data_IF_460190592596
#
_entry.id   IF_460190592596
#
_cell.length_a   1.000
_cell.length_b   1.000
_cell.length_c   1.000
_cell.angle_alpha   90.00
_cell.angle_beta   90.00
_cell.angle_gamma   90.00
#
_symmetry.space_group_name_H-M   'P 1'
#
loop_
_entity.id
_entity.type
_entity.pdbx_description
1 polymer ?
#
# COMPACT_ATOMS: atom_id res chain seq x y z
N UNK A 1 -10.88 -2.90 3.61
CA UNK A 1 -9.86 -3.42 2.53
C UNK A 1 -10.74 -3.49 1.41
N UNK A 2 -9.90 -3.05 0.07
CA UNK A 2 -10.73 -3.17 -1.17
C UNK A 2 -9.88 -3.79 -2.25
N UNK A 3 -9.92 -4.64 -3.27
CA UNK A 3 -9.64 -5.31 -4.51
C UNK A 3 -10.09 -4.89 -5.89
N UNK A 4 -9.28 -4.35 -6.50
CA UNK A 4 -10.29 -4.25 -7.81
C UNK A 4 -9.02 -4.99 -8.98
N UNK A 5 -9.91 -5.33 -10.22
CA UNK A 5 -8.73 -5.73 -11.36
C UNK A 5 -9.92 -4.63 -12.32
N UNK A 6 -8.75 -4.51 -13.53
CA UNK A 6 -9.40 -3.74 -14.65
C UNK A 6 -10.31 -4.41 -15.40
N UNK A 7 -11.44 -3.43 -16.52
CA UNK A 7 -12.09 -4.11 -17.03
C UNK A 7 -11.54 -5.31 -17.79
N UNK A 8 -10.05 -4.85 -18.32
CA UNK A 8 -9.10 -5.91 -19.10
C UNK A 8 -8.02 -7.12 -18.47
N UNK A 9 -8.69 -7.45 -17.20
CA UNK A 9 -7.91 -8.02 -16.23
C UNK A 9 -6.54 -7.30 -16.33
N UNK A 10 -5.87 -6.64 -16.71
CA UNK A 10 -3.59 -6.27 -16.86
C UNK A 10 -3.97 -5.61 -16.16
N UNK A 11 -4.23 -5.20 -15.21
CA UNK A 11 -4.01 -3.99 -13.92
C UNK A 11 -5.11 -4.75 -12.49
N UNK A 12 -3.85 -4.64 -11.41
CA UNK A 12 -4.51 -5.21 -10.44
C UNK A 12 -4.13 -4.52 -9.33
N UNK A 13 -5.24 -3.92 -8.39
CA UNK A 13 -5.68 -3.09 -7.32
C UNK A 13 -5.58 -3.10 -6.05
N UNK A 14 -5.61 -3.25 -5.05
CA UNK A 14 -5.25 -3.45 -3.48
C UNK A 14 -5.24 -2.35 -2.65
N UNK A 15 -6.19 -1.84 -1.88
CA UNK A 15 -6.28 -1.09 -1.25
C UNK A 15 -6.41 -1.59 0.55
N UNK A 16 -5.80 -1.14 1.24
CA UNK A 16 -5.97 -1.47 2.69
C UNK A 16 -5.97 -0.07 3.37
N UNK A 17 -6.94 0.04 4.19
CA UNK A 17 -7.07 1.82 4.69
C UNK A 17 -8.29 1.53 6.05
N UNK A 18 -7.90 2.20 7.04
CA UNK A 18 -8.81 2.78 8.25
C UNK A 18 -9.87 3.65 7.61
N UNK A 19 -10.72 3.27 8.30
CA UNK A 19 -12.35 3.94 8.07
C UNK A 19 -12.51 5.26 8.30
N UNK A 20 -11.86 5.60 9.66
CA UNK A 20 -11.48 6.47 10.58
C UNK A 20 -10.02 7.50 10.05
N UNK A 21 -9.30 7.30 9.04
CA UNK A 21 -8.43 7.98 8.25
C UNK A 21 -7.23 8.05 9.19
N UNK A 22 -7.30 7.80 10.50
CA UNK A 22 -6.03 7.66 11.36
C UNK A 22 -6.02 6.16 12.30
N UNK A 23 -4.97 5.71 12.26
CA UNK A 23 -4.51 4.21 13.14
C UNK A 23 -3.93 5.08 14.48
N UNK A 24 -3.97 4.60 15.71
CA UNK A 24 -3.72 4.76 16.89
C UNK A 24 -2.75 3.85 17.81
N UNK A 25 -3.01 2.48 16.29
CA UNK A 25 -1.71 1.57 16.56
C UNK A 25 -0.31 1.88 16.23
N UNK A 26 0.76 1.42 17.18
CA UNK A 26 2.07 1.98 17.22
C UNK A 26 2.22 0.48 16.27
N UNK A 27 2.82 0.46 14.84
CA UNK A 27 3.39 -0.78 14.09
C UNK A 27 5.03 -0.53 14.03
N UNK A 28 5.14 -1.61 14.40
CA UNK A 28 6.59 -1.69 14.67
C UNK A 28 6.92 -2.59 13.28
N UNK A 29 6.50 -2.77 12.94
CA UNK A 29 6.59 -3.48 10.93
C UNK A 29 5.15 -3.63 10.19
N UNK A 30 5.35 -3.39 9.23
CA UNK A 30 4.27 -3.93 7.73
C UNK A 30 5.20 -4.63 6.75
N UNK A 31 4.33 -5.57 5.82
CA UNK A 31 4.81 -6.12 4.47
C UNK A 31 3.83 -5.98 3.84
N UNK A 32 3.37 -5.73 2.76
CA UNK A 32 1.99 -5.90 1.75
C UNK A 32 2.77 -7.30 1.05
N UNK A 33 2.04 -7.73 0.38
CA UNK A 33 2.66 -9.17 -0.86
C UNK A 33 1.86 -9.28 -1.58
N UNK A 34 1.98 -9.44 -3.00
CA UNK A 34 0.88 -9.95 -4.10
C UNK A 34 1.53 -10.62 -5.18
N UNK A 35 0.59 -11.63 -5.04
CA UNK A 35 1.22 -13.15 -6.42
C UNK A 35 0.06 -12.58 -7.52
N UNK A 36 0.35 -13.54 -9.07
CA UNK A 36 0.42 -13.44 -10.06
C UNK A 36 0.23 -12.03 -10.58
N UNK A 37 0.87 -10.27 -9.97
CA UNK A 37 0.99 -9.27 -10.67
C UNK A 37 2.70 -8.53 -10.26
N UNK A 38 3.18 -8.20 -10.45
CA UNK A 38 3.89 -7.19 -10.65
C UNK A 38 3.64 -5.81 -9.96
N UNK A 39 4.46 -5.10 -8.87
CA UNK A 39 3.82 -3.98 -8.75
C UNK A 39 4.46 -2.75 -9.31
N UNK A 40 3.75 -1.78 -10.27
CA UNK A 40 3.87 -0.57 -10.84
C UNK A 40 4.32 0.25 -9.57
N UNK A 41 2.92 0.60 -8.83
CA UNK A 41 2.89 1.74 -7.75
C UNK A 41 2.84 1.44 -6.64
N UNK A 42 3.15 2.06 -5.46
CA UNK A 42 2.63 1.61 -4.48
C UNK A 42 2.82 3.18 -3.34
N UNK A 43 1.63 3.29 -2.75
CA UNK A 43 1.62 4.52 -1.81
C UNK A 43 1.24 3.88 -0.40
N UNK A 44 1.85 4.57 0.52
CA UNK A 44 1.34 4.25 2.03
C UNK A 44 1.12 5.89 2.56
N UNK A 45 -0.06 5.71 3.67
CA UNK A 45 -0.20 7.33 4.29
C UNK A 45 -0.12 6.85 5.75
N UNK A 46 0.08 8.02 6.64
CA UNK A 46 -0.11 7.99 8.23
C UNK A 46 -1.24 8.55 8.42
N UNK A 47 -2.15 9.35 7.54
CA UNK A 47 -3.30 10.12 7.77
C UNK A 47 -3.97 10.11 6.92
N UNK A 48 -5.11 9.94 6.86
CA UNK A 48 -5.94 9.98 5.20
C UNK A 48 -6.73 11.02 5.86
N UNK A 49 -7.14 11.91 4.43
CA UNK A 49 -8.12 12.66 4.82
C UNK A 49 -9.60 12.35 4.83
N UNK A 50 -9.88 12.13 6.10
CA UNK A 50 -11.49 12.01 6.72
C UNK A 50 -12.03 12.57 7.65
N UNK A 51 -13.04 13.18 7.80
CA UNK A 51 -12.89 14.23 8.74
C UNK A 51 -12.53 15.61 8.80
N UNK A 52 -12.23 16.27 7.93
CA UNK A 52 -11.43 17.43 7.58
C UNK A 52 -10.31 17.51 7.86
N UNK A 53 -9.35 15.91 7.93
CA UNK A 53 -8.29 16.06 7.98
C UNK A 53 -7.73 15.97 6.35
N UNK A 54 -6.00 16.21 6.50
CA UNK A 54 -5.57 16.19 5.03
C UNK A 54 -4.70 14.44 5.27
N UNK A 55 -4.41 14.68 3.76
CA UNK A 55 -3.89 13.13 3.48
C UNK A 55 -2.07 13.40 4.03
N UNK A 56 -1.69 12.43 4.41
CA UNK A 56 -0.01 12.33 5.37
C UNK A 56 0.35 11.54 4.32
N UNK A 57 1.10 11.59 3.11
CA UNK A 57 1.47 10.48 2.86
C UNK A 57 3.33 9.78 3.94
N UNK A 58 3.83 8.85 3.48
CA UNK A 58 4.94 7.84 4.10
C UNK A 58 6.16 8.59 2.85
N UNK A 59 7.06 9.40 3.49
CA UNK A 59 8.46 9.15 2.66
C UNK A 59 8.65 8.16 1.95
N UNK A 60 8.89 8.10 0.81
CA UNK A 60 10.08 7.27 -0.36
C UNK A 60 11.13 6.78 0.99
N UNK A 61 11.42 7.02 1.73
CA UNK A 61 12.67 6.83 2.67
C UNK A 61 11.64 5.42 3.74
N UNK A 62 10.98 5.67 4.30
CA UNK A 62 10.28 4.87 5.03
C UNK A 62 9.44 3.62 4.72
N UNK A 63 9.71 3.14 3.22
CA UNK A 63 9.42 2.12 2.89
C UNK A 63 10.09 1.72 1.54
N UNK A 64 10.07 0.25 1.32
CA UNK A 64 10.45 -0.36 0.31
C UNK A 64 9.78 -0.74 -0.62
N UNK A 65 9.55 -0.64 -2.00
CA UNK A 65 8.56 -1.23 -2.88
C UNK A 65 9.80 -2.50 -3.87
N UNK A 66 9.48 -3.08 -3.43
CA UNK A 66 9.85 -4.67 -4.70
C UNK A 66 9.03 -4.94 -5.68
N UNK A 67 9.63 -5.82 -6.80
CA UNK A 67 8.76 -6.47 -7.70
C UNK A 67 7.66 -6.74 -6.93
N UNK A 68 7.54 -7.63 -6.37
CA UNK A 68 5.72 -8.15 -5.68
C UNK A 68 5.57 -7.63 -4.21
N UNK A 69 6.22 -6.61 -3.17
CA UNK A 69 6.05 -6.53 -1.62
C UNK A 69 6.53 -5.17 -1.39
N UNK A 70 5.66 -4.38 -0.80
CA UNK A 70 5.80 -3.15 -0.23
C UNK A 70 6.30 -3.43 1.50
N UNK A 71 7.36 -3.28 1.80
CA UNK A 71 7.70 -3.39 3.46
C UNK A 71 8.42 -2.15 3.61
N UNK A 72 8.45 -1.52 5.21
CA UNK A 72 8.87 -0.74 5.65
C UNK A 72 9.88 -0.67 5.92
N UNK A 73 10.86 0.31 6.01
CA UNK A 73 11.99 0.38 6.15
C UNK A 73 12.82 0.54 7.63
N UNK A 74 13.50 -0.26 8.12
CA UNK A 74 13.77 -0.70 9.23
C UNK A 74 14.45 1.16 9.87
N UNK A 75 14.30 1.58 10.93
CA UNK A 75 14.57 2.72 11.35
C UNK A 75 14.51 3.98 10.59
N UNK A 76 13.11 3.81 9.74
CA UNK A 76 12.82 5.28 9.02
C UNK A 76 11.26 5.32 9.32
N UNK A 77 11.06 4.24 9.17
CA UNK A 77 9.37 3.89 9.08
C UNK A 77 8.84 4.98 10.91
N UNK A 78 8.16 5.74 10.63
CA UNK A 78 7.82 6.39 12.18
C UNK A 78 6.50 5.50 12.54
N UNK A 79 6.19 4.17 12.32
CA UNK A 79 5.71 3.57 13.04
C UNK A 79 3.97 3.48 13.27
N UNK A 80 3.34 4.74 11.85
CA UNK A 80 2.12 5.33 11.55
C UNK A 80 2.09 4.76 10.08
N UNK A 81 0.86 4.20 10.35
CA UNK A 81 0.33 3.46 9.16
C UNK A 81 -1.67 3.65 8.97
N UNK A 82 -2.26 4.72 7.94
CA UNK A 82 -3.27 4.26 8.09
C UNK A 82 -4.28 3.84 6.67
N UNK A 83 -2.62 4.11 5.49
CA UNK A 83 -3.58 3.46 4.20
C UNK A 83 -1.73 3.14 3.89
N UNK A 84 -2.63 2.03 2.88
CA UNK A 84 -1.52 1.42 1.75
C UNK A 84 -2.20 1.33 0.46
N UNK A 85 -2.04 1.94 -0.73
CA UNK A 85 -2.61 1.62 -2.09
C UNK A 85 -1.37 0.43 -2.88
N UNK A 86 -1.58 -0.26 -3.74
CA UNK A 86 -0.73 -0.79 -4.39
C UNK A 86 -1.62 -1.08 -6.02
N UNK A 87 -0.62 -1.00 -6.55
CA UNK A 87 -1.39 -1.00 -7.80
C UNK A 87 -0.35 -1.94 -9.04
N UNK A 88 -0.41 -3.37 -9.05
CA UNK A 88 0.75 -4.09 -10.13
C UNK A 88 -0.06 -4.54 -11.05
N UNK A 89 0.71 -4.62 -12.23
CA UNK A 89 0.61 -5.65 -13.69
C UNK A 89 0.23 -7.36 -13.74
N UNK A 90 -0.50 -7.61 -13.75
CA UNK A 90 -0.98 -8.71 -13.80
C UNK A 90 0.04 -9.49 -14.95
N UNK A 91 0.67 -10.67 -14.47
CA UNK A 91 1.41 -11.62 -15.41
C UNK A 91 0.74 -12.46 -16.07
N UNK A 92 0.00 -12.37 -17.16
CA UNK A 92 -0.26 -13.74 -18.13
C UNK A 92 1.02 -14.62 -18.15
N UNK A 93 0.84 -15.62 -17.69
CA UNK A 93 1.78 -16.68 -17.46
C UNK A 93 1.03 -18.35 -18.32
N UNK A 94 1.63 -17.78 -19.83
CA UNK A 94 0.85 -18.86 -20.40
C UNK A 94 1.57 -19.90 -20.06
N UNK A 95 1.71 -20.45 -19.40
CA UNK A 95 2.63 -22.14 -19.01
C UNK A 95 1.55 -23.62 -19.28
#
# INVERSE_FOLDING_TARGET
>A
MSIGLSDDDQMFSCSVWRPQGKSYLFFTQFKAEIKGAKIEYATAYSQTAVGGQRDVALKEEEYIVSASSVTHREGKFHSELSKLTVIGRTRHDEL
#
